data_IF_148193866912
#
_entry.id   IF_148193866912
#
_cell.length_a   1.000
_cell.length_b   1.000
_cell.length_c   1.000
_cell.angle_alpha   90.00
_cell.angle_beta   90.00
_cell.angle_gamma   90.00
#
_symmetry.space_group_name_H-M   'P 1'
#
loop_
_entity.id
_entity.type
_entity.pdbx_description
1 polymer ?
#
# COMPACT_ATOMS: atom_id res chain seq x y z
N UNK A 1 13.29 -27.28 -5.04
CA UNK A 1 12.71 -26.44 -5.73
C UNK A 1 10.98 -26.52 -5.45
N UNK A 2 10.88 -25.00 -4.95
CA UNK A 2 9.09 -25.01 -4.20
C UNK A 2 8.07 -25.03 -5.02
N UNK A 3 7.42 -25.83 -5.42
CA UNK A 3 5.94 -25.99 -5.92
C UNK A 3 5.17 -24.71 -6.06
N UNK A 4 4.76 -24.09 -7.38
CA UNK A 4 4.31 -23.01 -7.61
C UNK A 4 2.77 -23.49 -8.12
N UNK A 5 1.50 -23.02 -6.99
CA UNK A 5 0.45 -23.89 -7.53
C UNK A 5 -0.35 -22.65 -8.73
N UNK A 6 -0.66 -23.77 -9.62
CA UNK A 6 -1.46 -22.91 -10.49
C UNK A 6 -3.03 -23.04 -10.25
N UNK A 7 -3.18 -21.65 -10.80
CA UNK A 7 -4.91 -21.23 -10.72
C UNK A 7 -6.04 -21.23 -11.30
N UNK A 8 -6.91 -22.60 -10.76
CA UNK A 8 -7.90 -22.84 -11.71
C UNK A 8 -8.71 -22.17 -12.14
N UNK A 9 -9.42 -21.61 -12.88
CA UNK A 9 -10.39 -21.19 -13.67
C UNK A 9 -11.42 -22.13 -13.62
N UNK A 10 -12.66 -22.07 -13.21
CA UNK A 10 -14.10 -23.02 -13.70
C UNK A 10 -15.03 -21.70 -13.54
N UNK A 11 -16.14 -21.14 -13.84
CA UNK A 11 -17.17 -21.57 -14.95
C UNK A 11 -18.14 -22.12 -13.82
N UNK A 12 -19.50 -21.99 -13.66
CA UNK A 12 -20.58 -22.11 -12.74
C UNK A 12 -21.58 -21.12 -12.42
N UNK A 13 -22.16 -20.89 -13.92
CA UNK A 13 -23.70 -20.37 -13.98
C UNK A 13 -24.59 -21.27 -13.49
N UNK A 14 -25.17 -20.26 -12.30
CA UNK A 14 -26.53 -20.83 -12.01
C UNK A 14 -27.58 -19.93 -11.62
N UNK A 15 -28.52 -19.46 -12.23
CA UNK A 15 -29.45 -18.68 -12.29
C UNK A 15 -30.46 -19.49 -11.27
N UNK A 16 -30.46 -18.90 -10.09
CA UNK A 16 -32.09 -19.61 -9.35
C UNK A 16 -32.76 -18.21 -9.73
N UNK A 17 -33.98 -18.16 -9.80
CA UNK A 17 -35.27 -17.27 -9.78
C UNK A 17 -35.80 -17.86 -8.42
N UNK A 18 -35.87 -16.78 -7.46
CA UNK A 18 -36.76 -16.39 -6.26
C UNK A 18 -37.68 -15.27 -6.36
N UNK A 19 -38.79 -15.17 -7.16
CA UNK A 19 -39.61 -14.64 -6.93
C UNK A 19 -40.48 -15.14 -5.61
N UNK A 20 -40.35 -14.27 -5.10
CA UNK A 20 -41.73 -13.21 -4.41
C UNK A 20 -41.77 -12.91 -2.95
N UNK A 21 -42.35 -11.46 -2.63
CA UNK A 21 -42.91 -11.09 -1.78
C UNK A 21 -42.41 -9.79 -1.20
N UNK A 22 -43.41 -8.55 -1.11
CA UNK A 22 -43.18 -7.24 -1.03
C UNK A 22 -43.16 -7.20 0.58
N UNK A 23 -42.81 -5.89 0.77
CA UNK A 23 -42.70 -4.72 2.21
C UNK A 23 -42.12 -3.76 1.92
N UNK A 24 -43.04 -2.75 1.31
CA UNK A 24 -42.34 -1.26 1.58
C UNK A 24 -42.61 -1.15 3.02
N UNK A 25 -41.70 -0.73 3.30
CA UNK A 25 -41.04 -0.24 4.84
C UNK A 25 -40.00 0.77 4.46
N UNK A 26 -40.35 2.03 4.23
CA UNK A 26 -39.06 3.10 4.00
C UNK A 26 -38.59 3.29 5.31
N UNK A 27 -37.46 2.95 5.43
CA UNK A 27 -37.00 3.37 6.51
C UNK A 27 -35.63 4.24 5.42
N UNK A 28 -35.95 5.00 5.93
CA UNK A 28 -34.98 6.53 5.42
C UNK A 28 -33.02 5.50 6.03
N UNK A 29 -32.63 5.10 5.00
CA UNK A 29 -31.29 5.02 5.60
C UNK A 29 -30.85 5.91 5.64
N UNK A 30 -30.95 6.83 6.32
CA UNK A 30 -30.49 8.10 7.49
C UNK A 30 -28.93 7.86 6.86
N UNK A 31 -28.22 7.95 5.48
CA UNK A 31 -26.93 8.13 5.62
C UNK A 31 -26.16 9.09 6.29
N UNK A 32 -26.13 8.60 7.34
CA UNK A 32 -25.15 9.76 8.74
C UNK A 32 -23.95 9.89 8.27
N UNK A 33 -24.26 10.68 7.11
CA UNK A 33 -22.49 11.18 6.47
C UNK A 33 -22.35 11.81 7.50
N UNK A 34 -22.60 11.51 8.88
CA UNK A 34 -21.39 12.55 9.68
C UNK A 34 -19.85 13.32 9.40
N UNK A 35 -20.11 14.33 8.51
CA UNK A 35 -19.04 14.87 7.77
C UNK A 35 -18.83 15.90 9.22
N UNK A 36 -18.37 15.39 10.39
CA UNK A 36 -17.63 15.55 10.91
C UNK A 36 -16.38 16.04 10.27
N UNK A 37 -15.82 16.96 9.84
CA UNK A 37 -14.80 17.80 9.12
C UNK A 37 -13.91 16.70 8.90
N UNK A 38 -13.73 16.06 8.26
CA UNK A 38 -12.33 14.96 7.84
C UNK A 38 -11.51 15.55 7.20
N UNK A 39 -10.59 16.26 7.31
CA UNK A 39 -9.38 16.02 6.67
C UNK A 39 -9.08 15.23 5.50
N UNK A 40 -9.16 16.00 3.94
CA UNK A 40 -8.94 14.87 3.29
C UNK A 40 -7.29 15.12 2.67
N UNK A 41 -7.08 14.39 2.54
CA UNK A 41 -5.34 13.78 2.24
C UNK A 41 -4.87 14.33 0.89
N UNK A 42 -5.86 14.33 -0.04
CA UNK A 42 -4.89 15.05 -1.45
C UNK A 42 -4.97 16.17 -0.96
N UNK A 43 -5.57 17.45 -0.37
CA UNK A 43 -5.62 18.69 0.15
C UNK A 43 -4.01 18.68 1.38
N UNK A 44 -3.60 17.58 1.32
CA UNK A 44 -2.30 17.71 2.33
C UNK A 44 -1.37 17.24 1.51
N UNK A 45 -1.15 17.11 0.46
CA UNK A 45 -0.12 16.98 -0.46
C UNK A 45 0.43 18.08 -1.14
N UNK A 46 -0.60 18.98 -1.24
CA UNK A 46 0.01 20.15 -2.11
C UNK A 46 0.50 21.73 -0.82
N UNK A 47 0.03 20.82 -0.06
CA UNK A 47 0.58 21.92 1.34
C UNK A 47 2.23 21.76 1.51
N UNK A 48 2.61 22.94 2.07
CA UNK A 48 3.92 23.36 2.01
C UNK A 48 4.28 22.52 3.60
N UNK A 49 5.86 22.34 4.18
CA UNK A 49 6.49 21.64 5.03
C UNK A 49 5.69 22.56 6.21
N UNK A 50 6.13 23.63 6.29
CA UNK A 50 5.57 24.32 7.30
C UNK A 50 3.62 24.04 8.06
N UNK A 51 3.80 24.38 7.01
CA UNK A 51 2.05 24.53 7.02
C UNK A 51 1.77 23.14 7.59
N UNK A 52 1.91 21.77 7.33
CA UNK A 52 2.03 20.33 7.78
C UNK A 52 2.16 20.54 9.45
N UNK A 53 3.76 21.10 9.19
CA UNK A 53 3.78 21.38 11.04
C UNK A 53 2.92 21.75 11.57
N UNK A 54 2.54 23.09 11.75
CA UNK A 54 1.69 24.17 12.07
C UNK A 54 0.33 23.25 12.51
N UNK A 55 -0.45 22.53 11.27
CA UNK A 55 -1.15 21.89 11.63
C UNK A 55 -1.02 20.67 12.50
N UNK A 56 0.13 20.04 12.54
CA UNK A 56 -0.46 19.01 13.44
C UNK A 56 0.45 19.43 14.71
N UNK A 57 0.53 20.44 14.81
CA UNK A 57 1.00 21.12 16.53
C UNK A 57 -0.91 21.54 17.03
N UNK A 58 -1.73 21.94 15.95
CA UNK A 58 -2.90 22.19 16.36
C UNK A 58 -3.78 21.17 16.58
N UNK A 59 -3.61 20.21 15.69
CA UNK A 59 -4.43 19.30 16.36
C UNK A 59 -3.98 18.35 17.32
N UNK A 60 -2.44 18.27 17.52
CA UNK A 60 -2.04 18.17 19.02
C UNK A 60 -2.88 18.55 19.87
N UNK A 61 -2.69 19.94 20.24
CA UNK A 61 -3.54 20.73 21.41
C UNK A 61 -5.10 20.33 21.28
N UNK A 62 -5.71 20.29 20.37
CA UNK A 62 -7.26 19.33 20.13
C UNK A 62 -6.99 18.26 21.27
N UNK A 63 -6.30 17.64 20.57
CA UNK A 63 -6.42 16.24 21.09
C UNK A 63 -6.41 16.33 23.02
N UNK A 64 -4.79 16.61 23.04
CA UNK A 64 -4.81 17.08 24.61
C UNK A 64 -5.92 17.46 25.32
N UNK A 65 -6.96 18.28 24.83
CA UNK A 65 -7.97 19.14 25.45
C UNK A 65 -9.03 18.04 25.55
N UNK A 66 -9.08 17.19 24.32
CA UNK A 66 -10.03 16.21 24.71
C UNK A 66 -9.82 14.95 25.21
N UNK A 67 -8.79 14.81 25.49
CA UNK A 67 -8.32 13.91 26.56
C UNK A 67 -8.63 14.28 27.89
N UNK A 68 -7.95 15.63 28.37
CA UNK A 68 -8.77 15.88 29.57
C UNK A 68 -10.39 16.41 29.89
N UNK A 69 -10.89 16.45 28.88
CA UNK A 69 -12.61 16.51 28.38
C UNK A 69 -13.31 15.25 29.00
N UNK A 70 -12.38 14.28 28.59
CA UNK A 70 -12.79 12.46 28.79
C UNK A 70 -12.68 12.78 30.27
N UNK A 71 -11.50 12.78 30.89
CA UNK A 71 -11.24 12.39 32.20
C UNK A 71 -12.22 12.90 33.01
N UNK A 72 -13.02 14.34 33.00
CA UNK A 72 -13.82 14.97 33.34
C UNK A 72 -15.17 14.84 33.33
N UNK A 73 -15.43 13.40 32.39
CA UNK A 73 -16.69 12.92 31.68
C UNK A 73 -17.75 13.97 31.01
N UNK A 74 -17.15 14.87 30.38
CA UNK A 74 -17.12 15.96 28.93
C UNK A 74 -18.26 15.41 28.16
N UNK A 75 -19.26 16.01 27.35
CA UNK A 75 -20.36 16.09 26.46
C UNK A 75 -20.02 14.83 25.51
N UNK A 76 -20.55 13.88 25.25
CA UNK A 76 -20.23 12.59 24.19
C UNK A 76 -20.12 13.08 22.64
N UNK A 77 -20.75 14.47 22.47
CA UNK A 77 -20.36 14.91 21.23
C UNK A 77 -18.45 15.29 21.31
N UNK A 78 -18.32 15.87 22.26
CA UNK A 78 -16.47 15.94 22.35
C UNK A 78 -15.44 14.41 22.28
N UNK A 79 -16.63 13.61 22.86
CA UNK A 79 -15.56 12.26 22.84
C UNK A 79 -15.78 11.61 21.40
N UNK A 80 -16.65 11.53 20.73
CA UNK A 80 -16.73 11.37 19.30
C UNK A 80 -15.45 11.79 18.38
N UNK A 81 -15.35 13.02 18.82
CA UNK A 81 -14.02 13.39 17.97
C UNK A 81 -12.93 13.37 18.38
N UNK A 82 -12.83 12.31 19.42
CA UNK A 82 -11.21 12.39 19.46
C UNK A 82 -10.74 10.87 18.75
N UNK A 83 -11.91 10.19 18.01
CA UNK A 83 -11.43 9.34 16.92
C UNK A 83 -11.09 9.35 15.90
N UNK A 84 -11.64 10.78 15.30
CA UNK A 84 -11.18 11.73 13.92
C UNK A 84 -9.96 12.87 14.15
N UNK A 85 -10.21 13.00 15.19
CA UNK A 85 -8.45 13.70 15.09
C UNK A 85 -7.71 13.12 15.43
N UNK A 86 -7.51 11.84 16.17
CA UNK A 86 -6.55 10.59 16.07
C UNK A 86 -6.29 10.11 14.57
N UNK A 87 -7.27 9.37 14.06
CA UNK A 87 -7.03 9.61 12.65
C UNK A 87 -6.39 10.72 11.75
N UNK A 88 -7.36 11.87 11.99
CA UNK A 88 -6.40 13.31 11.22
C UNK A 88 -5.04 13.26 11.42
N UNK A 89 -4.47 13.40 12.87
CA UNK A 89 -2.69 13.26 12.81
C UNK A 89 -1.99 12.42 12.44
N UNK A 90 -2.75 11.54 12.22
CA UNK A 90 -1.84 10.04 11.64
C UNK A 90 -1.73 10.22 9.74
N UNK A 91 -2.45 10.69 9.29
CA UNK A 91 -2.79 11.02 8.03
C UNK A 91 -2.06 12.54 7.67
N UNK A 92 -1.51 13.38 8.04
CA UNK A 92 -0.82 14.42 8.24
C UNK A 92 0.92 13.82 8.86
N UNK A 93 1.24 13.28 9.56
CA UNK A 93 2.14 12.46 9.88
C UNK A 93 2.79 12.12 8.26
N UNK A 94 2.02 10.70 7.96
CA UNK A 94 2.25 9.79 6.88
C UNK A 94 1.79 10.68 5.55
N UNK A 95 1.80 11.56 5.38
CA UNK A 95 1.86 12.58 4.02
C UNK A 95 3.31 12.96 4.04
N UNK A 96 3.82 13.44 5.54
CA UNK A 96 4.97 14.19 5.94
C UNK A 96 6.19 13.28 5.57
N UNK A 97 5.88 12.16 6.30
CA UNK A 97 6.68 10.98 5.80
C UNK A 97 6.82 10.33 4.64
N UNK A 98 5.84 10.08 3.88
CA UNK A 98 5.79 10.16 2.39
C UNK A 98 6.72 11.07 1.61
N UNK A 99 6.32 12.46 1.56
CA UNK A 99 7.05 13.63 1.01
C UNK A 99 8.48 13.82 1.69
N UNK A 100 8.74 13.14 3.01
CA UNK A 100 10.87 12.70 3.15
C UNK A 100 11.00 11.40 2.53
N UNK A 101 10.09 10.77 2.37
CA UNK A 101 10.88 9.36 1.77
C UNK A 101 11.40 9.73 0.17
N UNK A 102 10.52 10.09 -0.59
CA UNK A 102 10.21 10.32 -1.69
C UNK A 102 11.52 11.49 -2.10
N UNK A 103 11.66 12.85 -1.18
CA UNK A 103 12.70 13.41 -1.40
C UNK A 103 14.05 12.56 -0.98
N UNK A 104 13.69 11.69 -0.06
CA UNK A 104 15.07 10.91 0.15
C UNK A 104 15.56 9.39 -1.00
N UNK A 105 14.35 9.33 -1.66
CA UNK A 105 14.43 8.36 -3.02
C UNK A 105 15.46 9.05 -4.32
N UNK A 106 14.93 10.78 -4.50
CA UNK A 106 15.46 11.24 -5.43
C UNK A 106 16.76 11.34 -5.07
N UNK A 107 17.13 12.18 -4.29
CA UNK A 107 18.37 12.68 -3.64
C UNK A 107 19.79 11.30 -3.43
N UNK A 108 19.15 10.14 -3.05
CA UNK A 108 20.15 8.84 -3.80
C UNK A 108 20.08 8.03 -5.30
N UNK A 109 18.74 8.70 -5.41
CA UNK A 109 19.22 7.41 -6.78
C UNK A 109 20.38 7.34 -7.49
N UNK A 110 20.32 6.38 -8.02
CA UNK A 110 21.53 5.55 -9.01
C UNK A 110 22.68 5.78 -8.38
N UNK A 111 22.62 6.51 -6.59
CA UNK A 111 23.97 5.85 -5.69
C UNK A 111 24.12 4.45 -5.46
N UNK A 112 25.29 4.10 -5.51
CA UNK A 112 25.95 2.94 -5.01
C UNK A 112 25.36 2.44 -3.41
N UNK A 113 25.82 3.25 -2.67
CA UNK A 113 25.70 3.51 -1.05
C UNK A 113 24.03 3.90 -0.82
N UNK A 114 23.29 3.25 -0.70
CA UNK A 114 21.64 3.35 -0.18
C UNK A 114 21.89 3.41 1.17
N UNK A 115 20.94 4.14 2.21
CA UNK A 115 20.25 3.69 3.64
C UNK A 115 19.64 2.30 3.73
N UNK A 116 19.77 1.40 4.61
CA UNK A 116 18.99 0.52 4.92
C UNK A 116 17.51 0.72 4.60
N UNK A 117 16.69 1.70 5.38
CA UNK A 117 15.20 2.12 4.95
C UNK A 117 14.99 1.81 3.52
N UNK A 118 15.97 2.97 2.58
CA UNK A 118 15.21 2.77 1.03
C UNK A 118 15.54 1.47 0.26
N UNK A 119 16.22 0.34 0.88
CA UNK A 119 16.55 -0.86 0.27
C UNK A 119 15.30 -1.58 -0.32
N UNK A 120 15.02 -2.41 -1.40
CA UNK A 120 13.88 -3.02 -1.35
C UNK A 120 13.88 -4.45 -0.68
N UNK A 121 12.60 -4.20 0.37
CA UNK A 121 12.22 -5.45 0.99
C UNK A 121 12.07 -6.35 0.68
N UNK A 122 13.17 -7.48 0.34
CA UNK A 122 12.94 -8.50 -0.35
C UNK A 122 13.60 -9.96 0.68
N UNK A 123 13.18 -10.93 0.55
CA UNK A 123 13.80 -12.25 1.75
C UNK A 123 15.03 -12.64 1.53
N UNK A 124 15.83 -12.58 2.46
CA UNK A 124 17.19 -12.81 2.73
C UNK A 124 18.10 -13.93 1.67
N UNK A 125 16.91 -15.04 1.38
CA UNK A 125 17.58 -15.73 -0.14
C UNK A 125 17.57 -15.04 -1.06
N UNK A 126 16.70 -14.23 -1.46
CA UNK A 126 16.76 -13.62 -2.43
C UNK A 126 17.52 -12.46 -2.66
N UNK A 127 18.19 -12.09 -1.92
CA UNK A 127 18.86 -10.71 -1.76
C UNK A 127 20.51 -11.34 -1.77
N UNK A 128 20.74 -13.02 -1.28
CA UNK A 128 21.60 -13.54 -1.39
C UNK A 128 22.18 -14.32 -2.76
N UNK A 129 20.99 -14.90 -3.40
CA UNK A 129 21.17 -15.44 -4.72
C UNK A 129 22.01 -14.35 -5.59
N UNK A 130 22.84 -15.33 -6.67
CA UNK A 130 23.74 -14.41 -7.54
C UNK A 130 22.21 -13.32 -8.55
N UNK A 131 23.09 -12.73 -9.30
CA UNK A 131 22.18 -12.49 -10.39
C UNK A 131 21.63 -12.97 -11.45
N UNK A 132 21.06 -12.39 -12.17
CA UNK A 132 20.52 -13.09 -14.01
C UNK A 132 21.73 -13.16 -14.01
N UNK A 133 22.81 -11.98 -14.48
CA UNK A 133 23.71 -11.87 -15.59
C UNK A 133 24.75 -12.70 -15.14
N UNK A 134 24.88 -12.87 -14.01
CA UNK A 134 26.21 -13.98 -13.26
C UNK A 134 25.59 -15.58 -13.86
N UNK A 135 24.14 -15.67 -13.43
CA UNK A 135 23.51 -17.13 -13.44
C UNK A 135 23.71 -17.24 -15.06
N UNK A 136 23.73 -16.14 -16.00
CA UNK A 136 23.89 -16.39 -17.37
C UNK A 136 25.41 -16.53 -17.43
N UNK A 137 26.49 -16.08 -17.04
CA UNK A 137 27.85 -16.09 -18.08
C UNK A 137 28.02 -17.70 -17.98
N UNK A 138 28.56 -17.71 -18.92
CA UNK A 138 29.00 -19.06 -19.96
C UNK A 138 30.71 -18.85 -20.08
N UNK A 139 31.22 -19.78 -20.17
CA UNK A 139 32.63 -19.61 -20.53
C UNK A 139 32.37 -19.63 -22.15
N UNK A 140 33.63 -19.44 -22.57
CA UNK A 140 34.13 -19.17 -23.85
C UNK A 140 33.64 -20.41 -24.77
N UNK A 141 34.15 -21.21 -24.15
CA UNK A 141 34.42 -22.75 -24.76
C UNK A 141 32.43 -23.21 -25.15
N UNK A 142 31.85 -22.86 -23.98
CA UNK A 142 30.25 -23.20 -23.93
C UNK A 142 29.55 -22.19 -24.91
N UNK A 143 30.00 -21.21 -24.70
CA UNK A 143 29.37 -19.94 -25.73
C UNK A 143 29.34 -20.71 -27.12
N UNK A 144 30.52 -21.11 -27.88
CA UNK A 144 31.24 -21.63 -28.55
C UNK A 144 30.18 -22.66 -29.47
N UNK A 145 30.01 -23.86 -28.65
CA UNK A 145 29.49 -24.92 -28.23
C UNK A 145 27.87 -24.92 -28.99
N UNK A 146 27.02 -23.98 -27.82
CA UNK A 146 26.31 -23.56 -27.82
C UNK A 146 26.03 -22.89 -29.64
N UNK A 147 26.77 -22.05 -30.24
CA UNK A 147 26.87 -21.30 -31.70
C UNK A 147 26.67 -22.42 -32.57
N UNK A 148 27.54 -23.16 -32.38
CA UNK A 148 27.80 -24.34 -33.29
C UNK A 148 26.73 -25.68 -33.58
N UNK A 149 26.63 -26.12 -32.54
CA UNK A 149 25.49 -27.16 -32.61
C UNK A 149 24.04 -26.50 -31.76
N UNK A 150 23.19 -25.65 -32.09
CA UNK A 150 22.22 -25.30 -31.31
C UNK A 150 21.12 -26.31 -31.80
N UNK A 151 20.26 -26.86 -30.29
CA UNK A 151 19.13 -27.83 -29.98
C UNK A 151 17.86 -27.46 -31.42
N UNK A 152 17.94 -28.59 -32.62
CA UNK A 152 17.15 -28.22 -33.70
C UNK A 152 15.92 -29.04 -33.27
N UNK A 153 14.58 -28.04 -33.58
CA UNK A 153 13.23 -29.00 -33.11
C UNK A 153 13.39 -29.83 -34.76
N UNK A 154 12.94 -30.77 -34.95
CA UNK A 154 12.35 -32.06 -35.61
C UNK A 154 11.83 -33.06 -35.44
N UNK A 155 10.41 -33.20 -36.23
CA UNK A 155 9.69 -34.31 -36.24
C UNK A 155 9.71 -35.16 -37.34
N UNK A 156 9.51 -36.67 -36.68
CA UNK A 156 9.76 -38.23 -37.81
C UNK A 156 8.49 -38.11 -38.20
N UNK A 157 7.97 -38.40 -39.38
CA UNK A 157 7.01 -38.77 -39.54
C UNK A 157 6.92 -40.59 -39.80
N UNK A 158 5.79 -41.04 -39.02
CA UNK A 158 5.02 -42.27 -39.32
C UNK A 158 4.71 -42.48 -40.61
#
# INVERSE_FOLDING_TARGET
MGFIRPIKKTRGFILFSLSLFVSSSGGTRVKITRWVSRIKVHELRDKSKSDLQNQLQDLKAELALLRVAKVTGGAPNKLSKIKVVRKSIAQVLTVTSQKQKSALREAYKNKKFIPLDLRPKKTRAIRRRLTKHQLSLKTEREKKKEMYFPIRKYAIKV
#
